data_IF_494717915355
#
_entry.id   IF_494717915355
#
_cell.length_a   1.000
_cell.length_b   1.000
_cell.length_c   1.000
_cell.angle_alpha   90.00
_cell.angle_beta   90.00
_cell.angle_gamma   90.00
#
_symmetry.space_group_name_H-M   'P 1'
#
loop_
_entity.id
_entity.type
_entity.pdbx_description
1 polymer ?
#
# COMPACT_ATOMS: atom_id res chain seq x y z
N UNK A 1 1.08 1.63 -4.30
CA UNK A 1 0.26 0.76 -4.38
C UNK A 1 0.03 1.51 -6.21
N UNK A 2 -0.23 2.88 -6.14
CA UNK A 2 -0.18 3.47 -7.71
C UNK A 2 1.00 1.88 -8.90
N UNK A 3 1.75 2.15 -8.15
CA UNK A 3 3.19 1.24 -8.94
C UNK A 3 3.26 0.10 -8.94
N UNK A 4 2.35 -0.63 -8.33
CA UNK A 4 1.99 -1.91 -8.62
C UNK A 4 0.94 -2.02 -9.69
N UNK A 5 0.46 -1.08 -9.30
CA UNK A 5 -1.15 -1.38 -10.70
C UNK A 5 -0.87 -0.86 -11.98
N UNK A 6 0.90 0.17 -12.10
CA UNK A 6 0.73 0.52 -13.65
C UNK A 6 1.43 -0.61 -13.89
N UNK A 7 2.51 -0.97 -13.29
CA UNK A 7 3.23 -2.08 -13.27
C UNK A 7 2.29 -3.41 -14.06
N UNK A 8 1.14 -3.82 -13.50
CA UNK A 8 0.62 -5.20 -13.96
C UNK A 8 -0.39 -4.42 -14.96
N UNK A 9 -0.47 -3.25 -14.94
CA UNK A 9 -1.30 -2.79 -16.25
C UNK A 9 -0.58 -2.72 -17.61
N UNK A 10 0.58 -1.75 -17.73
CA UNK A 10 1.71 -2.34 -18.45
C UNK A 10 1.78 -3.59 -18.84
N UNK A 11 2.25 -4.23 -18.10
CA UNK A 11 2.25 -5.89 -18.23
C UNK A 11 1.11 -6.30 -19.11
N UNK A 12 -0.20 -6.06 -18.41
CA UNK A 12 -1.26 -6.38 -19.20
C UNK A 12 -1.75 -6.19 -20.91
N UNK A 13 -1.11 -4.78 -20.82
CA UNK A 13 -1.15 -4.19 -22.49
C UNK A 13 -0.49 -4.17 -23.04
N UNK A 14 0.99 -4.50 -22.74
CA UNK A 14 2.39 -4.59 -24.02
C UNK A 14 3.05 -6.04 -23.58
N UNK A 15 2.98 -6.79 -24.71
CA UNK A 15 3.32 -8.05 -24.79
C UNK A 15 4.94 -7.73 -24.38
N UNK A 16 5.39 -7.05 -25.19
CA UNK A 16 7.08 -6.96 -24.95
C UNK A 16 7.42 -6.55 -23.84
N UNK A 17 6.64 -5.45 -22.65
CA UNK A 17 6.95 -5.28 -21.34
C UNK A 17 6.91 -7.12 -20.67
N UNK A 18 5.62 -7.63 -20.81
CA UNK A 18 6.11 -8.73 -20.60
C UNK A 18 6.90 -10.03 -20.50
N UNK A 19 7.31 -10.01 -21.98
CA UNK A 19 8.67 -10.50 -21.83
C UNK A 19 9.73 -10.52 -21.20
N UNK A 20 10.05 -9.05 -21.51
CA UNK A 20 11.28 -8.28 -20.60
C UNK A 20 10.95 -8.67 -19.33
N UNK A 21 9.73 -8.74 -18.54
CA UNK A 21 9.32 -9.03 -17.09
C UNK A 21 9.89 -10.30 -16.61
N UNK A 22 9.14 -11.39 -17.71
CA UNK A 22 9.91 -12.83 -17.63
C UNK A 22 11.29 -12.91 -17.32
N UNK A 23 11.78 -12.42 -18.84
CA UNK A 23 12.98 -12.54 -18.95
C UNK A 23 13.82 -12.21 -17.65
N UNK A 24 13.69 -10.63 -17.19
CA UNK A 24 14.69 -10.46 -15.95
C UNK A 24 14.09 -11.28 -14.63
N UNK A 25 12.68 -11.89 -14.40
CA UNK A 25 12.52 -12.42 -13.07
C UNK A 25 13.09 -14.24 -13.06
N UNK A 26 13.42 -14.74 -14.31
CA UNK A 26 13.91 -15.79 -14.13
C UNK A 26 16.06 -15.45 -14.26
N UNK A 27 16.22 -14.32 -14.18
CA UNK A 27 17.89 -13.89 -13.85
C UNK A 27 17.98 -14.50 -12.64
N UNK A 28 19.27 -15.00 -11.90
CA UNK A 28 19.79 -15.47 -10.76
C UNK A 28 19.43 -14.16 -9.62
N UNK A 29 19.94 -12.78 -10.00
CA UNK A 29 19.66 -11.42 -9.70
C UNK A 29 18.28 -10.89 -8.98
N UNK A 30 17.48 -11.38 -9.68
CA UNK A 30 16.18 -11.27 -9.14
C UNK A 30 15.82 -12.91 -7.86
N UNK A 31 16.53 -13.67 -7.92
CA UNK A 31 16.55 -15.09 -6.72
C UNK A 31 15.06 -15.61 -6.88
N UNK A 32 14.40 -15.47 -8.40
CA UNK A 32 13.20 -16.02 -8.02
C UNK A 32 11.78 -15.35 -7.90
N UNK A 33 12.09 -13.99 -7.08
CA UNK A 33 11.39 -13.00 -6.70
C UNK A 33 10.68 -11.95 -7.73
N UNK A 34 9.56 -11.74 -8.19
CA UNK A 34 8.79 -10.87 -8.70
C UNK A 34 9.00 -9.40 -8.35
N UNK A 35 8.81 -8.55 -8.92
CA UNK A 35 9.10 -6.75 -8.83
C UNK A 35 8.14 -6.86 -7.84
N UNK A 36 6.93 -6.83 -7.04
CA UNK A 36 5.98 -6.49 -5.98
C UNK A 36 6.57 -6.92 -4.89
N UNK A 37 7.02 -8.45 -5.08
CA UNK A 37 8.02 -8.92 -4.05
C UNK A 37 9.16 -8.10 -3.56
N UNK A 38 9.77 -7.58 -4.14
CA UNK A 38 10.28 -6.39 -3.92
C UNK A 38 10.02 -5.09 -3.41
N UNK A 39 9.32 -4.83 -4.03
CA UNK A 39 8.43 -3.14 -3.67
C UNK A 39 7.82 -3.40 -2.44
N UNK A 40 7.18 -4.18 -1.53
CA UNK A 40 6.79 -4.68 -0.51
C UNK A 40 8.38 -4.90 0.89
N UNK A 41 9.46 -5.23 0.19
CA UNK A 41 10.44 -5.02 1.56
C UNK A 41 10.95 -3.76 2.11
N UNK A 42 11.04 -2.65 1.87
CA UNK A 42 10.82 -1.58 2.63
C UNK A 42 10.03 -1.31 3.43
N UNK A 43 8.96 -1.76 3.25
CA UNK A 43 7.78 -1.29 4.28
C UNK A 43 7.80 -3.18 5.70
N UNK A 44 8.13 -4.07 4.97
CA UNK A 44 8.15 -5.09 5.78
C UNK A 44 9.51 -4.76 6.65
N UNK A 45 10.33 -4.53 5.82
CA UNK A 45 11.63 -4.27 6.80
C UNK A 45 11.42 -3.69 7.43
N UNK A 46 10.85 -2.12 7.99
CA UNK A 46 10.75 -1.10 8.39
C UNK A 46 9.63 -1.44 9.76
N UNK A 47 9.01 -2.53 9.21
CA UNK A 47 8.18 -3.29 10.54
C UNK A 47 8.98 -4.38 11.15
N UNK A 48 9.96 -4.63 10.60
CA UNK A 48 10.48 -5.77 11.71
C UNK A 48 11.93 -4.96 12.52
N UNK A 49 11.87 -3.91 12.52
CA UNK A 49 13.00 -3.03 13.42
C UNK A 49 12.43 -3.48 15.02
N UNK A 50 11.00 -2.83 15.10
CA UNK A 50 10.38 -2.72 16.41
C UNK A 50 10.98 -4.58 17.22
N UNK A 51 10.47 -5.33 16.34
CA UNK A 51 10.85 -6.99 16.43
C UNK A 51 12.43 -7.04 17.04
N UNK A 52 12.94 -6.80 16.32
CA UNK A 52 14.43 -6.99 16.25
C UNK A 52 15.25 -6.52 17.53
N UNK A 53 15.14 -5.41 17.71
CA UNK A 53 16.02 -4.64 18.39
C UNK A 53 15.00 -4.35 20.11
N UNK A 54 13.71 -5.14 20.15
CA UNK A 54 13.16 -5.53 21.11
C UNK A 54 13.74 -6.83 21.80
N UNK A 55 14.11 -7.84 20.79
CA UNK A 55 15.01 -9.17 21.31
C UNK A 55 16.45 -8.69 21.86
N UNK A 56 16.79 -7.82 21.05
CA UNK A 56 18.49 -7.27 21.47
C UNK A 56 18.22 -6.61 22.96
N UNK A 57 17.20 -5.88 23.39
CA UNK A 57 17.43 -5.43 24.65
C UNK A 57 16.79 -5.88 25.35
N UNK A 58 15.75 -7.45 25.07
CA UNK A 58 15.34 -8.40 26.19
C UNK A 58 17.08 -9.04 26.67
N UNK A 59 18.03 -9.28 25.97
CA UNK A 59 18.90 -10.32 25.96
C UNK A 59 20.25 -9.31 26.17
N UNK A 60 20.31 -7.92 26.44
CA UNK A 60 21.05 -7.03 26.91
C UNK A 60 21.64 -7.16 28.66
N UNK A 61 22.35 -7.01 29.03
CA UNK A 61 22.72 -6.76 30.11
C UNK A 61 22.56 -5.29 31.07
N UNK A 62 21.84 -4.87 31.51
CA UNK A 62 21.48 -3.98 32.81
C UNK A 62 22.66 -2.91 32.89
N UNK A 63 24.02 -3.35 32.71
CA UNK A 63 24.70 -2.50 32.83
C UNK A 63 25.56 -1.71 31.32
N UNK A 64 24.64 -2.56 30.15
CA UNK A 64 24.93 -1.81 28.97
C UNK A 64 24.19 -0.76 28.73
N UNK A 65 24.86 0.23 27.54
CA UNK A 65 24.11 1.69 27.44
C UNK A 65 22.82 1.15 26.42
N UNK A 66 23.31 0.32 25.88
CA UNK A 66 22.04 -0.02 25.28
C UNK A 66 20.32 -0.36 26.03
N UNK A 67 20.32 -0.72 27.38
CA UNK A 67 19.43 -0.67 27.66
C UNK A 67 18.74 0.38 28.03
N UNK A 68 19.24 2.06 28.06
CA UNK A 68 18.89 3.48 28.16
C UNK A 68 18.41 3.58 26.18
N UNK A 69 19.34 3.49 25.39
CA UNK A 69 19.17 3.67 24.21
C UNK A 69 18.04 3.07 23.54
N UNK A 70 18.23 1.80 23.54
CA UNK A 70 17.13 1.13 22.76
C UNK A 70 15.28 1.49 22.77
N UNK A 71 15.25 1.53 24.22
CA UNK A 71 14.15 2.29 24.45
C UNK A 71 13.49 3.41 23.35
N UNK A 72 14.58 4.16 23.62
CA UNK A 72 14.26 5.67 22.74
C UNK A 72 14.31 5.39 21.42
N UNK A 73 15.12 4.62 20.88
CA UNK A 73 15.01 4.37 19.18
C UNK A 73 13.53 3.47 18.85
N UNK A 74 13.04 2.70 19.71
CA UNK A 74 11.96 1.88 19.61
C UNK A 74 10.51 2.94 19.75
N UNK A 75 10.67 3.65 20.19
CA UNK A 75 9.41 4.98 20.73
C UNK A 75 10.03 5.53 18.77
N UNK A 76 10.86 5.87 18.34
CA UNK A 76 11.06 6.86 16.82
C UNK A 76 10.60 5.68 16.20
N UNK A 77 11.14 4.98 16.16
CA UNK A 77 10.57 3.73 15.06
C UNK A 77 9.27 3.20 14.67
N UNK A 78 9.02 3.31 15.95
CA UNK A 78 7.04 2.89 16.16
C UNK A 78 6.09 4.03 16.12
N UNK A 79 6.99 5.57 15.92
CA UNK A 79 6.22 6.85 15.43
C UNK A 79 6.16 6.73 14.16
N UNK A 80 8.30 6.59 13.13
CA UNK A 80 8.01 6.91 12.13
C UNK A 80 7.35 5.44 11.57
N UNK A 81 6.91 4.56 12.35
CA UNK A 81 5.72 3.80 11.30
C UNK A 81 4.48 3.97 11.20
N UNK A 82 4.07 4.98 12.24
CA UNK A 82 2.55 4.93 12.51
C UNK A 82 2.14 6.22 11.41
N UNK A 83 2.97 6.79 11.23
CA UNK A 83 3.13 7.92 10.11
C UNK A 83 3.55 7.36 9.01
N UNK A 84 4.07 6.54 8.53
CA UNK A 84 4.44 5.49 7.10
C UNK A 84 2.72 4.71 6.84
N UNK A 85 2.01 4.19 8.07
CA UNK A 85 0.72 3.67 7.91
C UNK A 85 -0.33 4.35 7.40
N UNK A 86 -0.18 5.70 8.04
CA UNK A 86 -1.03 7.03 8.12
C UNK A 86 -1.22 7.60 6.34
N UNK A 87 0.31 7.46 6.28
CA UNK A 87 0.19 8.42 4.77
C UNK A 87 0.36 7.43 3.86
N UNK A 88 0.55 6.29 4.08
CA UNK A 88 0.16 4.87 2.81
C UNK A 88 -1.39 4.73 2.82
N UNK A 89 -2.18 4.77 3.59
CA UNK A 89 -3.79 4.44 3.62
C UNK A 89 -4.33 6.28 3.18
N UNK A 90 -3.72 7.35 3.44
CA UNK A 90 -4.20 8.32 2.70
C UNK A 90 -4.04 8.24 0.89
N UNK A 91 -2.52 7.87 0.75
CA UNK A 91 -2.51 7.56 -0.73
C UNK A 91 -3.21 6.35 -1.53
N UNK A 92 -3.31 5.46 -0.38
CA UNK A 92 -4.25 4.52 -0.95
C UNK A 92 -5.66 4.85 -1.29
N UNK A 93 -6.53 5.53 -0.27
CA UNK A 93 -7.80 5.84 -0.45
C UNK A 93 -7.66 7.30 -1.37
N UNK A 94 -7.10 8.20 -1.62
CA UNK A 94 -6.60 8.98 -2.72
C UNK A 94 -6.70 8.43 -4.09
N UNK A 95 -5.82 7.19 -4.33
CA UNK A 95 -5.75 6.45 -5.72
C UNK A 95 -7.11 5.61 -5.99
N UNK A 96 -7.71 5.17 -5.14
CA UNK A 96 -9.17 4.34 -5.10
C UNK A 96 -10.32 5.48 -5.43
N UNK A 97 -9.85 6.35 -4.76
CA UNK A 97 -10.99 7.72 -5.23
C UNK A 97 -10.97 8.10 -6.79
N UNK A 98 -9.35 8.34 -7.10
CA UNK A 98 -9.25 9.05 -8.44
C UNK A 98 -9.72 7.77 -9.56
N UNK A 99 -9.69 6.79 -9.45
CA UNK A 99 -9.77 5.28 -9.81
C UNK A 99 -11.39 5.25 -10.54
N UNK A 100 -12.00 5.36 -9.05
CA UNK A 100 -13.31 5.26 -8.84
C UNK A 100 -13.84 6.66 -9.79
N UNK A 101 -13.34 7.99 -9.94
CA UNK A 101 -13.76 9.20 -10.70
C UNK A 101 -13.78 8.53 -12.12
N UNK A 102 -12.71 8.07 -12.74
CA UNK A 102 -12.34 7.92 -14.02
C UNK A 102 -13.42 6.11 -14.39
N UNK A 103 -13.52 5.81 -13.31
CA UNK A 103 -14.59 4.34 -13.91
C UNK A 103 -15.85 4.78 -14.05
N UNK A 104 -16.06 5.69 -13.35
CA UNK A 104 -17.72 5.92 -13.24
C UNK A 104 -18.34 6.54 -14.23
N UNK A 105 -19.08 5.96 -14.81
CA UNK A 105 -20.31 5.93 -16.53
C UNK A 105 -21.48 6.61 -15.90
N UNK A 106 -22.10 7.92 -16.14
CA UNK A 106 -23.36 8.25 -16.05
C UNK A 106 -23.76 8.12 -17.49
N UNK A 107 -25.36 7.58 -17.48
CA UNK A 107 -26.43 7.98 -18.59
C UNK A 107 -26.36 9.43 -19.18
N UNK A 108 -25.97 9.56 -20.49
CA UNK A 108 -26.93 11.09 -21.15
C UNK A 108 -27.92 11.52 -19.59
N UNK A 109 -27.22 13.37 -19.44
CA UNK A 109 -28.09 13.50 -19.01
C UNK A 109 -28.44 13.48 -17.09
N UNK A 110 -27.47 12.53 -16.83
CA UNK A 110 -27.55 11.96 -15.00
C UNK A 110 -26.51 12.23 -14.51
N UNK A 111 -25.35 13.17 -15.19
CA UNK A 111 -24.37 13.80 -14.51
C UNK A 111 -24.03 14.13 -13.14
N UNK A 112 -23.61 13.35 -12.26
CA UNK A 112 -23.88 13.81 -10.90
C UNK A 112 -22.35 14.11 -11.08
N UNK A 113 -22.08 15.61 -10.15
CA UNK A 113 -20.87 15.84 -9.70
C UNK A 113 -20.41 15.39 -8.19
N UNK A 114 -20.23 14.13 -8.50
CA UNK A 114 -19.59 13.34 -7.37
C UNK A 114 -18.36 13.96 -5.92
N UNK A 115 -17.52 14.92 -6.37
CA UNK A 115 -16.44 15.43 -6.18
C UNK A 115 -15.49 14.65 -5.37
N UNK A 116 -14.87 13.47 -5.95
CA UNK A 116 -14.20 12.41 -5.67
C UNK A 116 -12.70 12.49 -5.54
N UNK A 117 -12.41 13.47 -5.99
CA UNK A 117 -11.00 14.60 -6.76
C UNK A 117 -10.70 15.77 -5.00
N UNK A 118 -11.99 15.49 -4.38
CA UNK A 118 -11.62 16.97 -3.81
C UNK A 118 -10.86 16.17 -2.09
N UNK A 119 -10.05 17.59 -1.65
CA UNK A 119 -9.18 17.52 -0.53
C UNK A 119 -10.30 16.98 0.44
N UNK A 120 -9.96 15.70 1.44
CA UNK A 120 -10.86 15.44 2.71
C UNK A 120 -12.20 14.26 2.33
N UNK A 121 -11.75 14.17 0.97
CA UNK A 121 -12.90 12.82 0.36
C UNK A 121 -12.34 11.69 0.98
N UNK A 122 -13.17 10.51 1.18
CA UNK A 122 -12.78 9.45 1.63
C UNK A 122 -13.27 8.75 2.09
N UNK A 123 -12.74 7.09 1.06
CA UNK A 123 -13.82 5.99 1.19
C UNK A 123 -13.74 5.34 2.54
N UNK A 124 -14.73 5.74 3.38
CA UNK A 124 -14.93 5.02 4.56
C UNK A 124 -15.49 3.42 4.48
N UNK A 125 -16.23 3.02 3.55
CA UNK A 125 -16.80 1.85 3.33
C UNK A 125 -17.21 1.07 2.05
N UNK A 126 -17.06 0.45 1.73
CA UNK A 126 -16.92 -0.54 0.27
C UNK A 126 -17.60 -1.67 0.32
N UNK A 127 -18.65 -1.96 -0.24
CA UNK A 127 -19.75 -3.53 -0.31
C UNK A 127 -20.33 -3.75 -1.06
N UNK A 128 -20.52 -4.98 -1.48
CA UNK A 128 -21.56 -5.65 -2.43
C UNK A 128 -22.81 -5.17 -2.11
N UNK A 129 -24.30 -4.42 -3.38
CA UNK A 129 -25.21 -3.97 -2.58
C UNK A 129 -26.07 -5.00 -4.04
N UNK A 130 -27.18 -5.52 -3.54
CA UNK A 130 -28.07 -6.25 -3.93
C UNK A 130 -29.33 -5.27 -3.91
N UNK A 131 -29.99 -4.81 -4.99
CA UNK A 131 -31.25 -4.03 -5.10
C UNK A 131 -32.75 -5.31 -5.13
N UNK A 132 -33.20 -5.47 -4.13
CA UNK A 132 -34.49 -6.19 -3.72
C UNK A 132 -35.57 -5.46 -4.80
N UNK A 133 -36.55 -6.63 -5.35
CA UNK A 133 -37.39 -6.25 -6.39
C UNK A 133 -38.28 -4.78 -6.00
N UNK A 134 -38.14 -4.74 -4.60
CA UNK A 134 -39.24 -4.02 -4.07
C UNK A 134 -38.93 -2.63 -3.48
N UNK A 135 -37.40 -2.45 -3.68
CA UNK A 135 -36.36 -1.04 -3.83
C UNK A 135 -37.03 -0.44 -4.89
N UNK A 136 -38.33 0.36 -4.88
CA UNK A 136 -38.98 1.33 -5.93
C UNK A 136 -39.41 2.58 -5.15
N UNK A 137 -38.40 3.80 -4.66
CA UNK A 137 -39.15 4.97 -4.64
C UNK A 137 -38.75 6.08 -5.46
#
# INVERSE_FOLDING_TARGET
>A
MEAKHEFENEKSINPYFAKFVEEIERRKESRKLELNGYLTKPTTRLARYPLLLEAVLKHSEESNSDKEDLPKVLTVIRDLLSRVNRESGKAENRFHLKRLHEQLRFRPNERVELRLTEEGREIVFKSQLRKTPHDSS
#
